data_IF_538926843839
#
_entry.id   IF_538926843839
#
_cell.length_a   1.000
_cell.length_b   1.000
_cell.length_c   1.000
_cell.angle_alpha   90.00
_cell.angle_beta   90.00
_cell.angle_gamma   90.00
#
_symmetry.space_group_name_H-M   'P 1'
#
loop_
_entity.id
_entity.type
_entity.pdbx_description
1 polymer ?
#
# COMPACT_ATOMS: atom_id res chain seq x y z
N UNK A 1 19.86 -21.17 -11.28
CA UNK A 1 18.31 -20.76 -11.22
C UNK A 1 18.46 -19.33 -11.16
N UNK A 2 17.92 -18.81 -12.42
CA UNK A 2 18.19 -17.25 -12.51
C UNK A 2 16.91 -16.88 -11.70
N UNK A 3 16.83 -16.07 -10.47
CA UNK A 3 15.73 -15.38 -10.04
C UNK A 3 15.43 -13.77 -9.89
N UNK A 4 15.89 -13.72 -11.21
CA UNK A 4 16.05 -11.94 -12.06
C UNK A 4 14.47 -12.14 -11.90
N UNK A 5 13.47 -11.83 -10.66
CA UNK A 5 12.01 -11.53 -11.38
C UNK A 5 12.29 -9.92 -11.86
N UNK A 6 11.37 -9.68 -12.83
CA UNK A 6 11.21 -8.48 -13.67
C UNK A 6 10.50 -7.65 -12.63
N UNK A 7 10.96 -6.28 -12.85
CA UNK A 7 10.16 -5.60 -12.23
C UNK A 7 8.66 -5.76 -12.20
N UNK A 8 7.12 -5.36 -11.47
CA UNK A 8 6.08 -5.42 -11.69
C UNK A 8 5.60 -4.95 -13.37
N UNK A 9 4.76 -5.27 -13.93
CA UNK A 9 4.67 -5.39 -15.20
C UNK A 9 3.51 -4.16 -15.28
N UNK A 10 3.17 -3.37 -16.31
CA UNK A 10 2.13 -2.48 -16.34
C UNK A 10 0.35 -3.06 -15.87
N UNK A 11 -0.09 -4.05 -15.74
CA UNK A 11 -0.85 -4.84 -15.10
C UNK A 11 -0.71 -4.39 -13.67
N UNK A 12 -0.05 -4.63 -13.05
CA UNK A 12 0.69 -4.70 -11.71
C UNK A 12 0.25 -3.57 -11.05
N UNK A 13 0.44 -2.38 -12.50
CA UNK A 13 0.38 -0.44 -12.13
C UNK A 13 -1.00 -0.51 -11.71
N UNK A 14 -1.84 -1.28 -12.96
CA UNK A 14 -2.97 -1.18 -13.07
C UNK A 14 -4.08 -1.70 -11.59
N UNK A 15 -3.43 -2.81 -11.47
CA UNK A 15 -4.02 -3.40 -10.20
C UNK A 15 -3.94 -2.44 -8.87
N UNK A 16 -2.46 -1.95 -8.67
CA UNK A 16 -2.30 -0.97 -7.17
C UNK A 16 -2.94 -0.20 -7.42
N UNK A 17 -3.25 0.87 -8.92
CA UNK A 17 -4.35 2.05 -8.63
C UNK A 17 -5.47 1.71 -8.53
N UNK A 18 -6.06 0.64 -8.60
CA UNK A 18 -7.75 0.30 -8.36
C UNK A 18 -7.77 -0.72 -7.12
N UNK A 19 -6.58 -1.33 -6.35
CA UNK A 19 -6.84 -1.37 -4.85
C UNK A 19 -6.46 -0.18 -4.28
N UNK A 20 -6.29 0.14 -4.62
CA UNK A 20 -6.16 1.97 -3.91
C UNK A 20 -6.81 2.62 -3.73
N UNK A 21 -7.77 2.91 -4.99
CA UNK A 21 -9.39 3.62 -5.17
C UNK A 21 -10.05 2.47 -4.43
N UNK A 22 -10.03 1.21 -4.01
CA UNK A 22 -11.57 0.56 -3.55
C UNK A 22 -10.91 0.14 -1.94
N UNK A 23 -9.72 0.34 -1.37
CA UNK A 23 -9.07 0.50 -0.30
C UNK A 23 -9.13 1.70 0.42
N UNK A 24 -9.39 3.12 -0.71
CA UNK A 24 -9.71 3.97 0.31
C UNK A 24 -11.71 3.75 0.01
N UNK A 25 -12.04 3.91 -0.68
CA UNK A 25 -13.88 3.37 -0.80
C UNK A 25 -14.12 2.71 1.14
N UNK A 26 -13.51 1.59 0.81
CA UNK A 26 -13.71 0.56 2.28
C UNK A 26 -13.06 1.66 3.24
N UNK A 27 -12.30 2.13 3.37
CA UNK A 27 -11.95 2.61 4.31
C UNK A 27 -12.60 4.46 4.75
N UNK A 28 -13.52 4.33 3.68
CA UNK A 28 -14.27 5.81 3.87
C UNK A 28 -15.38 5.41 4.43
N UNK A 29 -16.11 4.15 3.95
CA UNK A 29 -17.26 3.65 3.88
C UNK A 29 -17.33 3.22 5.92
N UNK A 30 -16.26 2.49 6.10
CA UNK A 30 -16.21 2.01 7.55
C UNK A 30 -16.10 3.58 8.49
N UNK A 31 -15.47 4.46 8.25
CA UNK A 31 -15.49 5.51 9.42
C UNK A 31 -16.91 6.34 9.08
N UNK A 32 -17.66 6.44 7.76
CA UNK A 32 -18.84 7.01 7.50
C UNK A 32 -19.66 6.27 8.64
N UNK A 33 -19.57 4.62 8.46
CA UNK A 33 -20.69 3.76 9.42
C UNK A 33 -20.33 4.39 10.71
N UNK A 34 -19.32 4.08 11.27
CA UNK A 34 -18.96 4.02 12.78
C UNK A 34 -19.30 5.42 12.99
N UNK A 35 -19.22 6.91 12.44
CA UNK A 35 -19.74 8.14 12.65
C UNK A 35 -21.66 7.61 12.90
N UNK A 36 -21.81 7.57 11.80
CA UNK A 36 -23.38 6.93 11.69
C UNK A 36 -24.08 6.76 12.88
N UNK A 37 -23.40 4.84 12.97
CA UNK A 37 -23.75 4.21 14.24
C UNK A 37 -23.41 5.20 15.40
N UNK A 38 -23.03 6.68 15.71
CA UNK A 38 -22.84 7.19 16.89
C UNK A 38 -21.38 6.44 17.51
N UNK A 39 -20.67 5.45 17.03
CA UNK A 39 -19.78 5.08 17.29
C UNK A 39 -18.42 6.54 17.38
N UNK A 40 -18.32 6.92 16.79
CA UNK A 40 -17.60 8.10 16.86
C UNK A 40 -18.20 9.52 16.83
N UNK A 41 -17.68 10.37 18.11
CA UNK A 41 -17.72 11.84 17.98
C UNK A 41 -17.44 12.29 16.77
N UNK A 42 -18.02 14.19 17.16
CA UNK A 42 -17.57 14.31 15.30
C UNK A 42 -16.15 14.75 15.40
N UNK A 43 -15.00 15.08 16.36
CA UNK A 43 -13.75 15.37 16.54
C UNK A 43 -13.44 13.83 16.35
N UNK A 44 -13.55 12.80 16.80
CA UNK A 44 -12.62 11.73 16.51
C UNK A 44 -13.11 11.17 15.43
N UNK A 45 -14.20 11.42 14.64
CA UNK A 45 -14.23 11.35 13.10
C UNK A 45 -13.24 12.07 12.25
N UNK A 46 -13.34 13.59 12.77
CA UNK A 46 -12.55 14.60 11.85
C UNK A 46 -10.77 13.87 12.78
N UNK A 47 -10.61 13.75 13.31
CA UNK A 47 -8.98 12.84 13.81
C UNK A 47 -8.38 12.18 13.00
N UNK A 48 -9.77 10.90 12.77
CA UNK A 48 -9.07 9.74 12.17
C UNK A 48 -9.73 10.19 10.57
N UNK A 49 -9.94 10.64 10.18
CA UNK A 49 -10.04 11.29 8.65
C UNK A 49 -7.95 11.85 8.54
N UNK A 50 -8.20 12.93 9.30
CA UNK A 50 -6.88 13.76 9.11
C UNK A 50 -5.79 12.61 9.41
N UNK A 51 -5.82 12.03 10.41
CA UNK A 51 -4.53 11.79 11.24
C UNK A 51 -4.46 9.99 10.64
N UNK A 52 -5.61 9.32 11.05
CA UNK A 52 -5.57 7.96 11.01
C UNK A 52 -5.55 6.89 9.68
N UNK A 53 -6.52 7.82 8.69
CA UNK A 53 -6.67 7.30 7.25
C UNK A 53 -5.73 7.38 6.43
N UNK A 54 -4.56 8.21 6.18
CA UNK A 54 -3.64 8.61 5.62
C UNK A 54 -2.54 7.19 6.16
N UNK A 55 -2.12 6.76 7.49
CA UNK A 55 -2.33 6.19 8.15
C UNK A 55 -2.66 4.15 7.54
N UNK A 56 -3.37 4.71 7.41
CA UNK A 56 -4.35 3.35 6.89
C UNK A 56 -4.20 3.36 5.50
N UNK A 57 -4.23 4.35 4.72
CA UNK A 57 -3.92 4.41 3.41
C UNK A 57 -2.46 3.49 3.05
N UNK A 58 -1.29 3.96 4.01
CA UNK A 58 -0.30 3.42 3.80
C UNK A 58 0.16 2.25 4.15
N UNK A 59 -0.60 1.66 5.03
CA UNK A 59 -1.26 -0.13 5.55
C UNK A 59 -1.89 -0.79 4.26
N UNK A 60 -2.32 -0.14 3.50
CA UNK A 60 -3.24 -0.70 2.09
C UNK A 60 -2.18 -0.53 1.02
N UNK A 61 -1.28 0.41 1.10
CA UNK A 61 -0.14 0.05 -0.15
C UNK A 61 0.64 -0.95 0.31
N UNK A 62 1.32 -0.48 1.39
CA UNK A 62 2.56 -1.93 1.81
C UNK A 62 1.78 -3.32 1.68
N UNK A 63 0.58 -4.06 1.87
CA UNK A 63 -0.12 -4.92 1.78
C UNK A 63 -0.30 -5.03 -0.01
N UNK A 64 -0.62 -3.93 -0.73
CA UNK A 64 -0.68 -3.96 -2.59
C UNK A 64 0.65 -4.77 -2.92
N UNK A 65 1.57 -3.84 -2.17
CA UNK A 65 3.01 -3.47 -2.98
C UNK A 65 3.65 -5.41 -2.53
N UNK A 66 3.21 -5.60 -1.73
CA UNK A 66 3.96 -7.15 -0.94
C UNK A 66 2.76 -8.08 -1.76
N UNK A 67 1.92 -8.06 -1.92
CA UNK A 67 1.18 -8.92 -3.06
C UNK A 67 0.98 -8.68 -4.49
N UNK A 68 1.38 -7.64 -4.86
CA UNK A 68 1.79 -7.44 -6.46
C UNK A 68 3.26 -7.84 -6.78
N UNK A 69 4.41 -8.14 -5.77
CA UNK A 69 5.60 -8.59 -6.00
C UNK A 69 6.39 -7.18 -5.93
N UNK A 70 5.75 -5.79 -5.50
CA UNK A 70 7.16 -4.70 -5.69
C UNK A 70 8.06 -4.81 -4.69
N UNK A 71 7.99 -5.74 -3.85
CA UNK A 71 8.78 -6.13 -3.05
C UNK A 71 9.85 -7.01 -3.65
N UNK A 72 11.41 -6.57 -3.49
CA UNK A 72 12.34 -7.24 -4.29
C UNK A 72 13.83 -7.67 -3.03
N UNK A 73 13.50 -9.27 -3.15
CA UNK A 73 14.50 -9.52 -2.16
C UNK A 73 15.66 -8.85 -2.06
N UNK A 74 16.73 -8.77 -1.15
CA UNK A 74 17.84 -8.16 -1.20
C UNK A 74 19.02 -9.15 -2.04
N UNK A 75 18.63 -10.49 -2.16
CA UNK A 75 19.06 -11.70 -2.82
C UNK A 75 18.81 -10.96 -4.15
N UNK A 76 17.94 -10.13 -4.93
CA UNK A 76 18.24 -9.60 -5.89
C UNK A 76 19.26 -8.53 -6.43
N UNK A 77 19.95 -8.16 -5.43
CA UNK A 77 21.12 -7.37 -5.66
C UNK A 77 22.40 -8.22 -6.34
N UNK A 78 22.58 -8.16 -7.79
CA UNK A 78 23.90 -8.35 -8.38
C UNK A 78 25.44 -7.99 -7.77
N UNK A 79 25.92 -8.80 -7.36
CA UNK A 79 27.23 -8.54 -6.83
C UNK A 79 28.39 -7.68 -7.63
N UNK A 80 28.74 -6.52 -7.54
CA UNK A 80 29.17 -5.47 -8.13
C UNK A 80 30.58 -5.77 -8.38
N UNK A 81 31.52 -6.15 -8.93
CA UNK A 81 32.78 -6.07 -8.47
C UNK A 81 33.63 -4.59 -9.18
N UNK A 82 34.33 -4.05 -8.07
CA UNK A 82 35.33 -2.96 -8.45
C UNK A 82 36.52 -3.52 -9.52
N UNK A 83 36.61 -2.72 -10.18
CA UNK A 83 37.62 -3.55 -11.18
C UNK A 83 39.19 -2.62 -10.41
N UNK A 84 40.25 -2.89 -9.59
CA UNK A 84 40.98 -1.88 -9.14
C UNK A 84 41.75 -1.71 -10.89
N UNK A 85 42.93 -0.31 -10.87
CA UNK A 85 43.43 0.16 -11.85
C UNK A 85 44.40 0.92 -11.24
#
# INVERSE_FOLDING_TARGET
>A
MNSSRPAPGPDAARAFRLGMFAGALIGLTGIGLLYWSGALTLLLFAYTIVLLFPVYLVFVAVGLSLWLGYNKDATALRPVYRTER
#
